data_IF_819366537251
#
_entry.id   IF_819366537251
#
_cell.length_a   1.000
_cell.length_b   1.000
_cell.length_c   1.000
_cell.angle_alpha   90.00
_cell.angle_beta   90.00
_cell.angle_gamma   90.00
#
_symmetry.space_group_name_H-M   'P 1'
#
loop_
_entity.id
_entity.type
_entity.pdbx_description
1 polymer ?
#
# COMPACT_ATOMS: atom_id res chain seq x y z
N UNK A 1 -83.79 -9.47 -15.29
CA UNK A 1 -83.05 -7.84 -14.82
C UNK A 1 -81.41 -8.29 -15.41
N UNK A 2 -81.00 -7.43 -16.10
CA UNK A 2 -79.53 -7.62 -16.87
C UNK A 2 -78.28 -6.98 -16.52
N UNK A 3 -77.40 -7.41 -15.74
CA UNK A 3 -75.84 -7.19 -15.56
C UNK A 3 -75.96 -6.04 -14.75
N UNK A 4 -75.40 -6.94 -13.95
CA UNK A 4 -74.10 -5.65 -12.97
C UNK A 4 -72.67 -6.11 -12.51
N UNK A 5 -71.72 -5.80 -13.05
CA UNK A 5 -70.46 -5.27 -12.81
C UNK A 5 -69.41 -6.01 -12.49
N UNK A 6 -68.35 -5.97 -13.36
CA UNK A 6 -66.94 -6.06 -13.01
C UNK A 6 -66.51 -5.52 -11.88
N UNK A 7 -65.44 -6.29 -11.11
CA UNK A 7 -64.78 -6.34 -10.11
C UNK A 7 -63.58 -6.94 -10.35
N UNK A 8 -62.79 -6.94 -11.04
CA UNK A 8 -61.28 -7.23 -11.18
C UNK A 8 -60.58 -7.15 -10.05
N UNK A 9 -60.43 -8.42 -9.37
CA UNK A 9 -59.09 -8.55 -7.92
C UNK A 9 -58.02 -9.95 -8.39
N UNK A 10 -56.88 -9.65 -8.71
CA UNK A 10 -56.33 -10.47 -9.47
C UNK A 10 -55.39 -10.51 -8.06
N UNK A 11 -55.26 -12.34 -7.11
CA UNK A 11 -53.86 -11.95 -6.15
C UNK A 11 -53.47 -13.22 -6.48
N UNK A 12 -52.48 -13.49 -7.43
CA UNK A 12 -51.74 -14.88 -8.09
C UNK A 12 -50.87 -15.39 -7.11
N UNK A 13 -51.21 -15.89 -6.11
CA UNK A 13 -49.78 -16.57 -5.18
C UNK A 13 -49.36 -17.64 -5.91
N UNK A 14 -48.39 -17.41 -6.72
CA UNK A 14 -47.30 -18.50 -7.34
C UNK A 14 -46.25 -18.51 -6.38
N UNK A 15 -46.20 -19.55 -5.57
CA UNK A 15 -44.96 -20.02 -4.85
C UNK A 15 -44.26 -20.95 -6.19
N UNK A 16 -42.99 -19.80 -6.55
CA UNK A 16 -42.34 -20.71 -7.66
C UNK A 16 -40.49 -21.47 -6.75
N UNK A 17 -41.25 -22.72 -6.94
CA UNK A 17 -40.07 -23.29 -6.21
C UNK A 17 -39.38 -23.18 -7.73
N UNK A 18 -38.06 -22.52 -8.21
CA UNK A 18 -37.23 -22.95 -9.01
C UNK A 18 -36.11 -23.55 -8.34
N UNK A 19 -35.55 -24.62 -8.56
CA UNK A 19 -34.39 -25.40 -9.09
C UNK A 19 -33.47 -24.74 -8.77
N UNK A 20 -32.40 -25.24 -7.71
CA UNK A 20 -30.50 -25.36 -8.20
C UNK A 20 -30.11 -25.82 -8.92
N UNK A 21 -29.78 -24.82 -10.17
CA UNK A 21 -28.86 -24.98 -11.04
C UNK A 21 -27.91 -24.24 -10.70
N UNK A 22 -26.31 -25.07 -10.70
CA UNK A 22 -25.22 -24.92 -10.49
C UNK A 22 -24.95 -23.75 -11.55
N UNK A 23 -23.67 -22.92 -11.60
CA UNK A 23 -23.59 -22.23 -12.22
C UNK A 23 -23.60 -20.82 -12.60
N UNK A 24 -23.32 -19.41 -11.71
CA UNK A 24 -22.71 -18.38 -12.52
C UNK A 24 -21.97 -18.03 -11.84
N UNK A 25 -20.62 -17.26 -12.37
CA UNK A 25 -19.73 -16.49 -11.62
C UNK A 25 -20.20 -15.26 -11.11
N UNK A 26 -20.24 -15.48 -9.31
CA UNK A 26 -20.50 -14.19 -8.43
C UNK A 26 -19.60 -14.01 -8.36
N UNK A 27 -18.95 -12.87 -9.38
CA UNK A 27 -18.19 -11.26 -8.62
C UNK A 27 -18.45 -10.69 -7.47
N UNK A 28 -18.80 -11.44 -6.25
CA UNK A 28 -18.75 -11.07 -5.11
C UNK A 28 -17.79 -9.20 -5.06
N UNK A 29 -18.88 -8.17 -4.73
CA UNK A 29 -19.51 -7.27 -4.59
C UNK A 29 -18.73 -6.87 -3.08
N UNK A 30 -17.88 -7.45 -2.83
CA UNK A 30 -17.07 -6.62 -1.85
C UNK A 30 -17.33 -5.26 -1.70
N UNK A 31 -18.00 -4.18 -1.65
CA UNK A 31 -17.66 -2.54 -1.38
C UNK A 31 -16.46 -2.36 -0.62
N UNK A 32 -15.30 -2.68 -1.71
CA UNK A 32 -13.58 -2.32 -1.83
C UNK A 32 -14.06 -0.68 -1.47
N UNK A 33 -14.47 -0.45 -0.46
CA UNK A 33 -14.11 1.13 -0.04
C UNK A 33 -12.10 0.87 -0.61
N UNK A 34 -12.25 1.95 -1.60
CA UNK A 34 -11.01 1.86 -2.38
C UNK A 34 -10.07 2.39 -0.78
N UNK A 35 -9.55 1.79 -0.08
CA UNK A 35 -8.75 2.22 1.18
C UNK A 35 -7.70 2.71 0.29
N UNK A 36 -7.58 4.10 0.41
CA UNK A 36 -6.70 4.97 0.03
C UNK A 36 -5.35 4.94 0.75
N UNK A 37 -4.70 3.89 0.41
CA UNK A 37 -3.26 3.21 0.72
C UNK A 37 -2.63 4.00 -0.34
N UNK A 38 -2.14 4.48 0.29
CA UNK A 38 -0.79 5.81 -0.44
C UNK A 38 0.23 4.51 -1.32
N UNK A 39 0.18 4.89 -2.76
CA UNK A 39 1.21 4.62 -3.79
C UNK A 39 2.15 4.84 -3.62
N UNK A 40 3.42 4.01 -2.61
CA UNK A 40 4.77 3.44 -2.72
C UNK A 40 5.47 3.28 -3.45
N UNK A 41 4.85 2.34 -4.35
CA UNK A 41 5.84 1.96 -5.47
C UNK A 41 6.58 2.86 -6.70
N UNK A 42 7.61 2.77 -6.66
CA UNK A 42 8.68 3.54 -7.36
C UNK A 42 9.90 3.30 -6.71
N UNK A 43 10.68 4.13 -7.59
CA UNK A 43 12.20 4.58 -7.10
C UNK A 43 11.82 6.18 -6.30
N UNK A 44 12.64 6.37 -5.25
CA UNK A 44 12.93 7.60 -4.73
C UNK A 44 14.46 7.76 -3.73
N UNK A 45 14.81 9.14 -4.09
CA UNK A 45 16.34 9.36 -3.82
C UNK A 45 16.10 10.68 -2.78
N UNK A 46 17.10 11.07 -1.84
CA UNK A 46 17.65 11.68 -1.21
C UNK A 46 18.38 13.02 -1.92
N UNK A 47 18.83 12.69 -3.52
CA UNK A 47 19.95 13.32 -4.16
C UNK A 47 20.01 14.82 -3.69
N UNK A 48 21.14 15.18 -3.40
CA UNK A 48 21.55 16.44 -3.10
C UNK A 48 21.31 17.09 -1.46
N UNK A 49 20.95 16.53 -0.88
CA UNK A 49 21.49 16.27 0.36
C UNK A 49 23.19 16.14 0.96
N UNK A 50 23.29 16.78 1.98
CA UNK A 50 25.22 16.92 2.00
C UNK A 50 25.24 15.90 3.25
N UNK A 51 24.72 14.95 3.70
CA UNK A 51 25.18 13.84 3.94
C UNK A 51 25.85 12.35 3.55
N UNK A 52 24.60 12.50 2.29
CA UNK A 52 24.91 11.15 1.32
C UNK A 52 23.48 11.21 0.78
N UNK A 53 23.25 10.15 -0.25
CA UNK A 53 22.14 9.94 -0.71
C UNK A 53 21.40 8.45 -0.08
N UNK A 54 20.33 8.69 0.67
CA UNK A 54 19.19 7.74 0.89
C UNK A 54 18.50 7.61 -0.69
N UNK A 55 18.31 5.89 -1.11
CA UNK A 55 17.81 5.42 -2.34
C UNK A 55 16.83 4.25 -1.62
N UNK A 56 15.67 4.64 -2.16
CA UNK A 56 14.92 3.10 -2.43
C UNK A 56 14.45 2.82 -3.69
N UNK A 57 14.00 1.80 -4.01
CA UNK A 57 13.03 1.52 -4.25
C UNK A 57 12.32 0.06 -4.35
N UNK A 58 11.11 0.56 -4.33
CA UNK A 58 9.99 -0.03 -3.66
C UNK A 58 8.89 -0.71 -4.42
N UNK A 59 8.53 -2.05 -4.58
CA UNK A 59 7.30 -2.46 -4.78
C UNK A 59 6.64 -2.84 -3.76
N UNK A 60 4.88 -2.75 -4.32
CA UNK A 60 3.87 -2.75 -3.80
C UNK A 60 3.12 -3.64 -4.02
N UNK A 61 2.04 -4.41 -3.48
CA UNK A 61 0.99 -5.44 -3.46
C UNK A 61 0.06 -5.53 -2.71
N UNK A 62 -1.24 -4.53 -2.60
CA UNK A 62 -1.84 -4.08 -1.78
C UNK A 62 -1.45 -3.27 -0.65
N UNK A 63 -1.53 -4.33 0.63
CA UNK A 63 -0.89 -3.53 1.42
C UNK A 63 0.47 -4.24 1.74
N UNK A 64 0.93 -4.97 1.06
CA UNK A 64 2.73 -5.22 1.23
C UNK A 64 3.62 -4.55 0.52
N UNK A 65 4.43 -4.01 1.10
CA UNK A 65 5.50 -3.28 0.80
C UNK A 65 6.58 -4.55 0.48
N UNK A 66 7.68 -4.16 -0.43
CA UNK A 66 8.73 -4.90 -0.46
C UNK A 66 9.94 -4.03 -1.17
N UNK A 67 11.47 -3.84 -1.12
CA UNK A 67 12.37 -3.52 -1.75
C UNK A 67 13.89 -3.48 -1.09
N UNK A 68 14.69 -2.77 -1.77
CA UNK A 68 15.98 -2.35 -1.46
C UNK A 68 15.83 -0.60 -0.98
N UNK A 69 16.93 -0.55 -0.18
CA UNK A 69 17.34 0.95 0.62
C UNK A 69 18.55 0.89 0.09
N UNK A 70 19.64 2.02 -0.51
CA UNK A 70 20.96 2.07 -0.49
C UNK A 70 20.76 3.26 0.20
N UNK A 71 22.02 3.53 1.36
CA UNK A 71 22.89 4.67 1.66
C UNK A 71 24.48 5.00 1.26
N UNK A 72 24.51 5.69 0.59
CA UNK A 72 25.76 6.13 0.29
C UNK A 72 26.12 7.78 1.12
N UNK A 73 27.21 7.31 2.15
CA UNK A 73 28.18 9.13 2.20
C UNK A 73 28.93 9.16 1.18
N UNK A 74 28.96 10.78 1.47
CA UNK A 74 30.10 11.15 0.78
C UNK A 74 31.89 11.59 1.35
N UNK A 75 32.43 12.05 1.15
CA UNK A 75 33.70 12.18 1.20
C UNK A 75 34.42 11.44 1.83
N UNK A 76 36.08 11.05 2.27
CA UNK A 76 37.21 10.03 2.19
C UNK A 76 36.64 9.38 2.96
N UNK A 77 35.69 9.10 3.68
CA UNK A 77 35.17 7.90 4.52
C UNK A 77 33.91 7.52 3.81
N UNK A 78 33.63 7.31 2.86
CA UNK A 78 32.79 6.86 2.15
C UNK A 78 32.33 5.63 2.40
N UNK A 79 30.91 6.12 3.27
CA UNK A 79 29.83 4.49 3.39
C UNK A 79 28.90 4.07 2.58
N UNK A 80 28.87 2.81 2.00
CA UNK A 80 28.15 2.59 1.19
C UNK A 80 27.06 1.23 2.23
N UNK A 81 26.09 1.41 2.38
CA UNK A 81 24.94 -0.20 2.89
C UNK A 81 23.76 0.03 2.28
N UNK A 82 23.75 -1.24 1.63
CA UNK A 82 22.50 -2.06 0.99
C UNK A 82 21.54 -2.81 2.25
N UNK A 83 20.17 -2.32 2.20
CA UNK A 83 19.11 -2.76 3.11
C UNK A 83 18.22 -3.51 2.54
N UNK A 84 17.57 -4.65 2.42
CA UNK A 84 16.07 -5.51 2.18
C UNK A 84 15.21 -4.74 3.20
N UNK A 85 14.08 -3.98 1.99
CA UNK A 85 12.76 -3.41 3.09
C UNK A 85 11.74 -4.69 2.75
N UNK A 86 11.33 -4.59 4.01
CA UNK A 86 9.82 -5.31 4.29
C UNK A 86 8.82 -4.53 5.03
N UNK A 87 7.45 -4.27 4.94
CA UNK A 87 6.50 -3.37 5.37
C UNK A 87 5.14 -3.81 5.00
N UNK A 88 4.17 -2.91 5.09
CA UNK A 88 3.00 -2.54 4.97
C UNK A 88 2.76 -1.20 4.66
N UNK A 89 1.52 -1.16 3.99
CA UNK A 89 0.82 0.13 4.04
C UNK A 89 -0.44 0.03 4.90
N UNK A 90 -0.64 1.81 5.68
CA UNK A 90 -2.13 1.66 6.07
C UNK A 90 -1.90 3.10 5.83
N UNK A 91 -3.16 3.39 5.41
CA UNK A 91 -3.80 4.69 4.52
C UNK A 91 -2.35 5.34 4.03
N UNK A 92 -1.91 6.25 4.13
CA UNK A 92 -0.60 7.45 3.50
C UNK A 92 0.78 7.55 3.81
N UNK A 93 0.70 6.26 4.68
CA UNK A 93 1.78 6.03 5.40
C UNK A 93 2.63 4.27 5.24
N UNK A 94 3.38 4.17 4.67
CA UNK A 94 3.85 2.64 5.03
C UNK A 94 4.95 2.43 5.68
N UNK A 95 4.82 0.97 6.69
CA UNK A 95 5.63 1.03 7.82
C UNK A 95 6.32 -0.22 7.09
N UNK A 96 7.83 0.06 7.32
CA UNK A 96 9.20 -0.63 7.10
C UNK A 96 9.91 -0.91 7.81
N UNK A 97 10.42 -2.00 7.93
CA UNK A 97 11.86 -2.38 8.25
C UNK A 97 12.93 -2.77 7.89
N UNK A 98 13.80 -2.68 8.24
CA UNK A 98 15.22 -2.27 7.15
C UNK A 98 16.06 -3.25 8.01
N UNK A 99 16.69 -4.37 6.74
CA UNK A 99 17.48 -5.50 7.23
C UNK A 99 18.66 -5.40 6.53
N UNK A 100 19.55 -5.88 7.46
CA UNK A 100 21.03 -6.26 6.51
C UNK A 100 21.50 -7.41 5.56
N UNK A 101 21.91 -7.86 5.12
CA UNK A 101 22.17 -8.93 4.14
C UNK A 101 22.01 -10.35 5.05
N UNK A 102 22.46 -10.13 6.39
CA UNK A 102 22.55 -11.26 7.03
C UNK A 102 21.41 -11.37 7.86
N UNK A 103 20.42 -10.98 7.38
CA UNK A 103 18.76 -10.28 7.55
C UNK A 103 18.27 -9.95 9.25
N UNK A 104 19.28 -9.29 10.30
CA UNK A 104 19.46 -8.65 11.18
C UNK A 104 18.93 -7.30 11.17
N UNK A 105 17.99 -6.81 11.81
CA UNK A 105 17.05 -5.58 11.55
C UNK A 105 18.02 -4.23 12.10
N UNK A 106 18.00 -3.50 10.91
CA UNK A 106 18.95 -2.40 11.16
C UNK A 106 18.08 -1.23 11.56
N UNK A 107 17.10 -1.06 11.01
CA UNK A 107 15.86 0.06 11.22
C UNK A 107 14.70 -0.79 11.06
N UNK A 108 13.71 0.08 11.87
CA UNK A 108 12.22 0.63 11.33
C UNK A 108 12.26 1.85 11.17
N UNK A 109 11.25 2.28 10.18
CA UNK A 109 11.11 3.63 9.96
C UNK A 109 9.71 3.51 9.15
N UNK A 110 9.03 5.11 8.79
CA UNK A 110 8.14 5.40 8.06
C UNK A 110 8.32 5.93 6.71
N UNK A 111 7.99 5.53 5.85
CA UNK A 111 7.34 6.38 4.56
C UNK A 111 6.40 7.23 4.67
N UNK A 112 5.95 8.50 4.39
CA UNK A 112 4.90 9.30 4.40
C UNK A 112 4.65 10.34 2.94
N UNK A 113 4.09 10.40 2.05
CA UNK A 113 3.66 10.65 1.01
C UNK A 113 3.44 12.46 1.28
N UNK A 114 4.03 12.96 0.80
CA UNK A 114 4.00 14.45 0.94
C UNK A 114 3.61 15.28 -0.55
N UNK A 115 3.11 15.36 -1.05
CA UNK A 115 3.00 15.68 -2.50
C UNK A 115 3.00 14.46 -3.48
N UNK A 116 3.01 15.00 -4.86
CA UNK A 116 2.85 14.12 -5.87
C UNK A 116 3.91 13.19 -5.78
N UNK A 117 5.48 13.92 -5.79
CA UNK A 117 6.40 13.21 -6.11
C UNK A 117 7.71 13.64 -4.88
N UNK A 118 7.18 13.77 -3.83
CA UNK A 118 7.46 13.92 -2.62
C UNK A 118 7.25 12.81 -1.47
N UNK A 119 7.97 11.88 -0.75
CA UNK A 119 8.33 11.01 0.11
C UNK A 119 9.06 11.52 1.31
N UNK A 120 8.90 11.48 2.40
CA UNK A 120 9.49 11.54 3.69
C UNK A 120 9.23 10.39 4.18
N UNK A 121 10.87 9.76 4.28
CA UNK A 121 11.47 9.06 5.45
C UNK A 121 11.38 9.69 6.97
N UNK A 122 11.07 8.92 7.54
CA UNK A 122 11.42 8.57 9.38
C UNK A 122 11.87 7.30 9.99
N UNK A 123 12.84 7.57 10.63
CA UNK A 123 13.45 6.06 11.09
C UNK A 123 12.73 6.13 12.60
N UNK A 124 12.40 5.17 13.19
CA UNK A 124 11.54 4.97 14.66
C UNK A 124 12.79 4.54 15.08
N UNK A 125 13.71 3.93 14.88
CA UNK A 125 14.85 2.77 15.64
C UNK A 125 16.11 3.76 16.28
N UNK A 126 16.14 4.86 15.54
CA UNK A 126 17.56 6.06 15.68
C UNK A 126 18.98 5.18 15.75
N UNK A 127 18.76 4.06 14.49
CA UNK A 127 20.30 3.63 14.32
C UNK A 127 21.14 4.42 13.16
N UNK A 128 22.32 4.68 13.50
CA UNK A 128 23.13 5.55 13.17
C UNK A 128 23.31 4.94 11.69
N UNK A 129 23.30 3.32 11.05
CA UNK A 129 23.91 3.21 9.98
C UNK A 129 23.06 3.70 8.40
N UNK A 130 22.07 4.82 9.18
CA UNK A 130 21.19 5.57 7.93
C UNK A 130 20.61 6.89 8.71
N UNK A 131 20.15 7.57 7.95
CA UNK A 131 19.72 9.11 7.98
C UNK A 131 18.12 8.92 9.22
N UNK A 132 18.42 9.80 9.93
CA UNK A 132 17.04 9.29 11.13
C UNK A 132 16.23 10.16 9.71
N UNK A 133 15.86 10.95 9.48
CA UNK A 133 15.39 11.19 8.14
C UNK A 133 15.73 11.44 7.32
N UNK A 134 14.99 11.85 5.89
CA UNK A 134 15.07 11.88 4.20
C UNK A 134 14.16 12.67 3.77
N UNK A 135 14.33 13.85 3.01
CA UNK A 135 13.43 14.36 1.86
C UNK A 135 13.30 13.16 0.46
N UNK A 136 13.07 12.40 0.11
CA UNK A 136 12.91 11.61 -1.07
C UNK A 136 11.96 11.71 -2.36
N UNK A 137 12.86 12.27 -3.27
CA UNK A 137 11.95 12.36 -4.29
C UNK A 137 12.34 11.64 -5.51
N UNK A 138 10.83 11.05 -6.08
CA UNK A 138 10.34 9.79 -7.43
C UNK A 138 11.70 10.21 -8.60
#
# INVERSE_FOLDING_TARGET
MKNRIFIVTAIILFSCISQIEAQSKKTSGTSTTKSMNGDFAGKYSSEGEKAGVLAFDISQTGTKVEGTARYNTYGTKAKSVTLSVKGYVKGKTAYIRLRDKKGSVVADGTLGIDGEDTVLFKQITSSGAIPRDAVLLR
#
